data_IF_056587847156
#
_entry.id   IF_056587847156
#
_cell.length_a   1.000
_cell.length_b   1.000
_cell.length_c   1.000
_cell.angle_alpha   90.00
_cell.angle_beta   90.00
_cell.angle_gamma   90.00
#
_symmetry.space_group_name_H-M   'P 1'
#
loop_
_entity.id
_entity.type
_entity.pdbx_description
1 polymer ?
#
# COMPACT_ATOMS: atom_id res chain seq x y z
N UNK A 1 21.84 -24.72 28.56
CA UNK A 1 21.08 -23.68 28.15
C UNK A 1 20.62 -23.97 26.88
N UNK A 2 19.51 -24.47 26.19
CA UNK A 2 19.28 -24.94 25.11
C UNK A 2 19.75 -24.27 24.06
N UNK A 3 19.87 -25.19 22.62
CA UNK A 3 20.59 -23.99 21.42
C UNK A 3 19.61 -23.32 20.34
N UNK A 4 18.11 -23.41 20.71
CA UNK A 4 17.17 -22.58 20.46
C UNK A 4 17.25 -21.20 21.02
N UNK A 5 17.68 -20.65 22.08
CA UNK A 5 18.02 -19.55 22.58
C UNK A 5 19.02 -19.05 21.47
N UNK A 6 19.78 -19.22 21.34
CA UNK A 6 20.86 -18.79 20.53
C UNK A 6 20.87 -18.60 18.54
N UNK A 7 19.87 -19.23 18.52
CA UNK A 7 19.34 -19.23 17.00
C UNK A 7 18.28 -18.38 17.21
N UNK A 8 17.21 -18.07 18.11
CA UNK A 8 17.00 -16.52 18.06
C UNK A 8 17.35 -15.89 18.32
N UNK A 9 18.24 -15.15 19.13
CA UNK A 9 19.04 -14.24 19.37
C UNK A 9 19.56 -13.98 18.03
N UNK A 10 20.46 -14.88 17.46
CA UNK A 10 21.00 -14.85 15.69
C UNK A 10 20.01 -13.63 14.70
N UNK A 11 18.66 -14.65 14.97
CA UNK A 11 17.66 -14.41 14.14
C UNK A 11 17.60 -12.56 14.39
N UNK A 12 17.25 -12.59 15.57
CA UNK A 12 16.47 -11.12 15.97
C UNK A 12 17.73 -10.20 15.91
N UNK A 13 19.07 -10.62 15.75
CA UNK A 13 20.09 -9.65 15.48
C UNK A 13 20.17 -9.39 13.91
N UNK A 14 19.60 -10.39 13.12
CA UNK A 14 19.98 -10.30 11.69
C UNK A 14 18.88 -9.33 11.21
N UNK A 15 17.62 -9.55 12.04
CA UNK A 15 16.93 -8.33 12.03
C UNK A 15 16.64 -6.99 12.05
N UNK A 16 17.54 -6.90 13.06
CA UNK A 16 17.50 -5.56 13.56
C UNK A 16 18.70 -5.07 12.72
N UNK A 17 20.13 -5.71 12.28
CA UNK A 17 20.97 -5.56 10.95
C UNK A 17 20.28 -5.00 10.06
N UNK A 18 19.23 -5.91 9.20
CA UNK A 18 18.90 -5.32 8.26
C UNK A 18 18.11 -4.08 8.18
N UNK A 19 17.43 -3.79 9.48
CA UNK A 19 16.54 -2.78 9.30
C UNK A 19 17.03 -1.60 9.73
N UNK A 20 18.04 -2.08 10.09
CA UNK A 20 19.13 -0.68 10.29
C UNK A 20 19.63 -0.25 9.22
N UNK A 21 19.99 -1.39 8.04
CA UNK A 21 20.36 -0.90 6.72
C UNK A 21 19.40 0.02 6.02
N UNK A 22 18.19 -0.87 6.35
CA UNK A 22 17.40 -0.49 4.94
C UNK A 22 16.45 1.34 5.68
N UNK A 23 16.63 1.11 6.78
CA UNK A 23 16.11 2.59 7.45
C UNK A 23 16.95 4.04 7.51
N UNK A 24 18.47 3.42 7.41
CA UNK A 24 19.38 4.50 7.44
C UNK A 24 20.69 4.08 6.51
N UNK A 25 20.19 4.14 5.35
CA UNK A 25 21.43 3.73 4.53
C UNK A 25 21.78 5.42 3.78
N UNK A 26 23.51 5.04 3.43
CA UNK A 26 24.60 4.41 3.67
C UNK A 26 25.11 3.66 5.39
N UNK A 27 25.34 2.40 5.48
CA UNK A 27 25.51 2.49 6.87
C UNK A 27 26.93 1.62 7.06
N UNK A 28 28.36 1.52 7.70
CA UNK A 28 29.82 0.96 7.45
C UNK A 28 29.03 -0.15 8.32
N UNK A 29 30.14 -0.98 8.27
CA UNK A 29 29.84 -2.31 9.53
C UNK A 29 30.20 -1.87 10.35
N UNK A 30 31.07 -0.53 10.92
CA UNK A 30 31.06 0.05 12.39
C UNK A 30 30.07 0.77 12.35
N UNK A 31 29.56 1.42 11.85
CA UNK A 31 27.64 2.29 12.11
C UNK A 31 27.27 1.19 12.57
N UNK A 32 27.42 0.03 11.89
CA UNK A 32 26.04 -0.82 12.49
C UNK A 32 26.24 -1.52 13.99
N UNK A 33 28.09 -1.74 14.11
CA UNK A 33 28.55 -2.38 15.12
C UNK A 33 27.91 -0.97 16.63
N UNK A 34 28.58 0.08 16.01
CA UNK A 34 27.86 1.05 17.40
C UNK A 34 26.60 1.25 17.18
N UNK A 35 25.67 1.79 16.56
CA UNK A 35 24.24 1.61 16.34
C UNK A 35 23.16 0.60 17.39
N UNK A 36 23.72 -0.38 16.87
CA UNK A 36 23.05 -1.80 17.77
C UNK A 36 23.99 -2.41 19.10
N UNK A 37 24.99 -2.04 18.99
CA UNK A 37 25.44 -2.38 20.30
C UNK A 37 25.97 -3.48 20.34
N UNK A 38 26.60 -3.84 18.88
CA UNK A 38 26.89 -5.34 18.60
C UNK A 38 28.32 -5.66 18.16
N UNK A 39 28.75 -6.41 18.74
CA UNK A 39 30.62 -6.93 18.11
C UNK A 39 30.26 -6.39 16.54
N UNK A 40 31.81 -5.91 16.89
CA UNK A 40 32.48 -5.86 14.84
C UNK A 40 31.99 -7.18 14.62
N UNK A 41 32.60 -8.47 15.24
CA UNK A 41 32.43 -9.81 14.50
C UNK A 41 31.18 -10.29 14.03
N UNK A 42 30.28 -9.80 15.11
CA UNK A 42 28.97 -10.42 14.96
C UNK A 42 28.20 -9.82 14.25
N UNK A 43 28.32 -8.37 13.83
CA UNK A 43 28.13 -7.58 12.41
C UNK A 43 28.36 -8.14 11.14
N UNK A 44 29.84 -8.66 11.05
CA UNK A 44 30.57 -9.15 9.64
C UNK A 44 29.98 -10.08 9.44
N UNK A 45 29.75 -11.05 10.39
CA UNK A 45 28.83 -12.44 9.99
C UNK A 45 27.69 -12.38 9.66
N UNK A 46 26.81 -11.21 10.17
CA UNK A 46 25.95 -10.71 9.68
C UNK A 46 25.34 -10.54 9.11
N UNK A 47 26.32 -9.39 8.13
CA UNK A 47 26.34 -8.61 6.84
C UNK A 47 26.90 -9.60 5.86
N UNK A 48 27.98 -10.39 6.24
CA UNK A 48 28.19 -11.04 5.55
C UNK A 48 27.02 -12.18 4.52
N UNK A 49 26.44 -12.92 5.60
CA UNK A 49 24.94 -13.62 5.09
C UNK A 49 23.67 -12.68 4.73
N UNK A 50 23.45 -11.49 4.99
CA UNK A 50 22.71 -10.80 4.05
C UNK A 50 23.26 -10.58 2.81
N UNK A 51 24.72 -10.30 2.63
CA UNK A 51 24.93 -10.08 1.10
C UNK A 51 25.24 -11.23 0.12
N UNK A 52 25.39 -12.63 1.07
CA UNK A 52 25.29 -13.84 0.38
C UNK A 52 23.35 -14.06 -0.12
N UNK A 53 22.86 -13.36 0.88
CA UNK A 53 21.18 -13.73 0.19
C UNK A 53 20.80 -12.65 -0.43
N UNK A 54 21.46 -11.50 -0.84
CA UNK A 54 21.62 -10.73 -2.23
C UNK A 54 20.35 -9.46 -1.36
N UNK A 55 20.52 -9.54 0.04
CA UNK A 55 19.58 -8.55 0.86
C UNK A 55 19.69 -7.29 0.56
N UNK A 56 21.40 -7.31 0.81
CA UNK A 56 22.47 -6.08 0.97
C UNK A 56 23.24 -5.87 -0.03
N UNK A 57 23.45 -4.72 -0.73
CA UNK A 57 24.60 -4.47 -1.51
C UNK A 57 25.71 -3.57 -1.19
N UNK A 58 26.75 -3.46 -1.55
CA UNK A 58 27.85 -2.88 -1.10
C UNK A 58 28.04 -1.38 -2.40
N UNK A 59 27.81 -0.37 -1.96
CA UNK A 59 27.91 0.85 -2.81
C UNK A 59 29.75 1.29 -3.13
N UNK A 60 30.60 0.63 -2.78
CA UNK A 60 31.71 0.81 -2.28
C UNK A 60 32.32 1.68 -1.48
N UNK A 61 33.10 2.39 -1.27
CA UNK A 61 34.37 3.33 -0.36
C UNK A 61 33.70 4.58 -0.34
N UNK A 62 33.52 5.05 1.14
CA UNK A 62 33.02 6.41 1.38
C UNK A 62 34.26 7.16 0.70
N UNK A 63 33.69 8.42 0.41
CA UNK A 63 35.03 9.72 0.10
C UNK A 63 36.28 9.94 1.34
N UNK A 64 36.93 10.34 0.89
CA UNK A 64 38.58 10.50 2.12
C UNK A 64 37.98 11.13 3.16
N UNK A 65 37.85 10.71 4.20
CA UNK A 65 38.04 10.76 5.75
C UNK A 65 39.19 10.86 6.18
N UNK A 66 40.15 11.24 6.72
CA UNK A 66 41.59 11.26 7.36
C UNK A 66 42.42 9.66 7.63
N UNK A 67 43.18 9.39 7.20
CA UNK A 67 43.99 8.31 7.67
C UNK A 67 43.01 7.13 8.14
N UNK A 68 43.32 5.93 7.23
CA UNK A 68 42.78 4.59 7.65
C UNK A 68 42.14 4.15 6.32
N UNK A 69 41.99 3.17 6.44
CA UNK A 69 41.49 2.06 5.52
C UNK A 69 39.49 2.40 5.46
N UNK A 70 39.32 3.26 4.22
CA UNK A 70 37.94 3.79 3.84
C UNK A 70 37.27 2.26 4.01
N UNK A 71 36.29 2.77 5.06
CA UNK A 71 34.97 1.80 5.12
C UNK A 71 33.73 1.49 3.97
N UNK A 72 33.58 0.11 3.38
CA UNK A 72 32.87 0.17 2.64
C UNK A 72 31.20 0.20 3.15
N UNK A 73 30.75 0.81 2.33
CA UNK A 73 29.41 1.18 2.71
C UNK A 73 27.85 -0.01 2.52
N UNK A 74 27.04 -0.09 2.67
CA UNK A 74 25.85 -0.85 2.78
C UNK A 74 24.66 0.00 2.76
N UNK A 75 24.35 -1.02 1.48
CA UNK A 75 22.65 -0.26 1.28
C UNK A 75 22.16 -1.63 1.25
N UNK A 76 20.24 -1.24 1.90
CA UNK A 76 19.15 -2.39 0.96
C UNK A 76 19.24 -2.46 -0.07
N UNK A 77 19.31 -4.05 -0.65
CA UNK A 77 19.09 -4.06 -2.18
C UNK A 77 16.77 -4.64 -2.03
N UNK A 78 16.62 -2.87 -2.33
CA UNK A 78 15.30 -3.42 -3.19
C UNK A 78 14.51 -3.98 -3.79
N UNK A 79 15.72 -4.38 -4.85
CA UNK A 79 15.84 -5.49 -6.05
C UNK A 79 15.43 -6.96 -5.70
N UNK A 80 15.79 -7.45 -4.09
CA UNK A 80 15.88 -8.53 -4.35
C UNK A 80 14.67 -9.29 -4.21
N UNK A 81 13.32 -8.21 -4.33
CA UNK A 81 11.99 -8.82 -3.99
C UNK A 81 10.82 -8.49 -5.28
N UNK A 82 9.90 -8.69 -4.85
CA UNK A 82 8.79 -7.70 -5.46
C UNK A 82 7.76 -7.75 -4.78
N UNK A 83 6.73 -6.77 -4.84
CA UNK A 83 5.72 -6.41 -4.30
C UNK A 83 4.46 -6.60 -5.36
N UNK A 84 2.98 -7.19 -4.95
CA UNK A 84 2.05 -6.80 -5.76
C UNK A 84 1.42 -5.71 -4.90
N UNK A 85 0.76 -4.32 -5.12
CA UNK A 85 -0.38 -3.79 -4.69
C UNK A 85 -1.93 -3.82 -5.78
N UNK A 86 -2.78 -3.77 -5.01
CA UNK A 86 -4.13 -4.02 -6.02
C UNK A 86 -5.53 -3.18 -5.25
N UNK A 87 -5.59 -1.95 -6.40
CA UNK A 87 -6.50 -1.03 -5.57
C UNK A 87 -7.65 -2.13 -6.57
N UNK A 88 -9.16 -2.76 -5.80
CA UNK A 88 -10.28 -2.98 -6.00
C UNK A 88 -10.87 -2.00 -6.12
N UNK A 89 -11.22 -1.40 -7.46
CA UNK A 89 -11.94 -0.14 -7.41
C UNK A 89 -13.14 -0.96 -7.95
N UNK A 90 -14.19 0.26 -8.03
CA UNK A 90 -15.68 -0.34 -8.64
C UNK A 90 -15.84 -0.57 -10.24
N UNK A 91 -14.87 -0.12 -11.06
CA UNK A 91 -15.00 0.14 -12.54
C UNK A 91 -14.19 -0.81 -12.99
N UNK A 92 -13.12 -0.79 -12.51
CA UNK A 92 -11.86 -1.67 -12.84
C UNK A 92 -10.85 -2.41 -11.31
N UNK A 93 -10.16 -3.06 -11.58
CA UNK A 93 -8.95 -3.69 -10.82
C UNK A 93 -7.56 -3.00 -11.73
N UNK A 94 -6.63 -2.19 -10.39
CA UNK A 94 -5.33 -1.35 -10.94
C UNK A 94 -4.85 -2.73 -10.20
N UNK A 95 -3.75 -2.87 -10.56
CA UNK A 95 -2.52 -3.55 -10.33
C UNK A 95 -0.94 -3.00 -10.37
N UNK A 96 -0.65 -2.56 -9.13
CA UNK A 96 0.69 -2.73 -9.37
C UNK A 96 1.94 -3.31 -8.75
N UNK A 97 3.16 -3.26 -9.39
CA UNK A 97 4.01 -3.95 -9.60
C UNK A 97 5.24 -2.98 -9.06
N UNK A 98 5.85 -3.47 -8.52
CA UNK A 98 6.62 -2.48 -7.86
C UNK A 98 8.00 -3.55 -7.12
N UNK A 99 9.22 -2.76 -6.73
CA UNK A 99 10.55 -3.15 -6.21
C UNK A 99 9.94 -2.77 -4.50
N UNK A 100 10.85 -3.40 -3.42
CA UNK A 100 10.53 -3.45 -1.55
C UNK A 100 10.55 -2.06 -1.54
N UNK A 101 11.07 -0.86 -2.32
CA UNK A 101 11.03 0.50 -1.89
C UNK A 101 9.81 1.79 -2.85
N UNK A 102 8.66 0.53 -3.65
CA UNK A 102 8.31 1.28 -4.30
C UNK A 102 8.58 1.80 -5.42
N UNK A 103 9.86 1.66 -6.08
CA UNK A 103 10.36 2.17 -7.05
C UNK A 103 10.20 1.30 -8.08
N UNK A 104 10.69 1.58 -9.38
CA UNK A 104 10.49 0.54 -10.77
C UNK A 104 9.30 0.55 -10.68
N UNK A 105 7.93 0.55 -10.66
CA UNK A 105 6.42 0.35 -10.72
C UNK A 105 6.31 -0.22 -12.27
N UNK A 106 5.09 -0.59 -12.15
CA UNK A 106 4.09 -0.93 -13.59
C UNK A 106 3.01 -1.00 -12.83
N UNK A 107 2.08 -0.48 -14.00
CA UNK A 107 0.81 -0.08 -13.59
C UNK A 107 -0.28 -0.68 -14.76
N UNK A 108 -0.94 -1.77 -14.62
CA UNK A 108 -2.26 -2.07 -14.82
C UNK A 108 -3.03 -2.20 -14.82
N UNK A 109 -4.43 -1.96 -15.59
CA UNK A 109 -5.89 -1.54 -15.26
C UNK A 109 -6.63 -2.86 -16.18
N UNK A 110 -7.42 -3.24 -15.14
CA UNK A 110 -8.64 -4.12 -15.81
C UNK A 110 -10.15 -3.77 -15.46
N UNK A 111 -10.61 -3.52 -16.51
CA UNK A 111 -11.77 -3.61 -16.11
C UNK A 111 -12.87 -4.71 -15.35
N UNK A 112 -13.48 -4.27 -14.71
CA UNK A 112 -14.25 -5.50 -14.01
C UNK A 112 -15.80 -5.56 -14.82
N UNK A 113 -16.08 -6.90 -15.53
CA UNK A 113 -16.86 -7.65 -15.96
C UNK A 113 -17.61 -8.21 -14.60
N UNK A 114 -18.91 -7.63 -15.12
CA UNK A 114 -19.90 -7.96 -13.57
C UNK A 114 -20.68 -9.22 -14.25
N UNK A 115 -20.26 -10.49 -14.85
CA UNK A 115 -20.54 -11.63 -15.53
C UNK A 115 -19.77 -12.84 -14.80
N UNK A 116 -18.69 -11.98 -13.86
CA UNK A 116 -17.36 -12.60 -13.81
C UNK A 116 -17.34 -12.77 -12.01
N UNK A 117 -17.09 -14.14 -11.54
CA UNK A 117 -16.85 -13.80 -9.81
C UNK A 117 -15.69 -13.14 -9.93
N UNK A 118 -15.72 -11.87 -9.45
CA UNK A 118 -14.45 -11.24 -8.72
C UNK A 118 -13.59 -11.24 -8.34
N UNK A 119 -13.65 -12.44 -7.16
CA UNK A 119 -12.65 -12.83 -6.19
C UNK A 119 -11.91 -14.07 -7.47
N UNK A 120 -12.54 -14.67 -8.21
CA UNK A 120 -11.60 -15.45 -9.41
C UNK A 120 -11.03 -14.49 -9.64
N UNK A 121 -11.32 -14.07 -10.41
CA UNK A 121 -11.17 -13.03 -11.60
C UNK A 121 -9.73 -12.28 -10.67
N UNK A 122 -9.84 -11.70 -9.58
CA UNK A 122 -8.60 -11.43 -9.00
C UNK A 122 -7.80 -12.39 -8.87
N UNK A 123 -7.86 -13.52 -8.64
CA UNK A 123 -7.04 -14.25 -8.15
C UNK A 123 -6.54 -15.06 -9.61
N UNK A 124 -7.06 -14.67 -10.32
CA UNK A 124 -6.88 -15.34 -11.99
C UNK A 124 -5.29 -14.23 -12.66
N UNK A 125 -5.80 -12.73 -12.44
CA UNK A 125 -5.28 -11.35 -12.59
C UNK A 125 -3.42 -11.84 -11.16
N UNK A 126 -3.92 -12.12 -10.30
CA UNK A 126 -2.48 -12.37 -9.26
C UNK A 126 -1.43 -13.44 -9.87
N UNK A 127 -2.33 -14.48 -10.34
CA UNK A 127 -1.43 -15.61 -10.80
C UNK A 127 -0.67 -14.93 -11.94
N UNK A 128 -1.09 -14.49 -12.81
CA UNK A 128 -0.55 -13.85 -14.44
C UNK A 128 0.45 -12.88 -13.82
N UNK A 129 0.08 -11.76 -12.69
CA UNK A 129 1.11 -10.63 -12.78
C UNK A 129 1.81 -11.46 -11.94
N UNK A 130 2.31 -12.26 -10.65
CA UNK A 130 2.97 -13.52 -10.48
C UNK A 130 4.15 -13.48 -11.77
N UNK A 131 3.67 -14.40 -12.09
CA UNK A 131 4.60 -14.98 -12.95
C UNK A 131 5.12 -14.41 -14.19
N UNK A 132 4.33 -12.99 -14.28
CA UNK A 132 5.21 -11.65 -15.05
C UNK A 132 6.14 -11.31 -14.07
N UNK A 133 5.98 -11.41 -13.27
CA UNK A 133 6.84 -10.52 -12.06
C UNK A 133 8.73 -11.02 -12.58
N UNK A 134 10.12 -10.13 -12.48
CA UNK A 134 11.26 -10.31 -12.75
C UNK A 134 11.58 -11.54 -11.37
N UNK A 135 12.61 -12.50 -12.04
CA UNK A 135 13.19 -13.17 -11.46
C UNK A 135 13.97 -12.69 -10.36
N UNK A 136 13.88 -12.76 -9.07
CA UNK A 136 14.59 -12.13 -7.92
C UNK A 136 14.68 -13.21 -6.93
N UNK A 137 15.91 -12.91 -6.30
CA UNK A 137 16.28 -13.40 -4.98
C UNK A 137 15.05 -13.49 -3.97
N UNK A 138 14.56 -13.09 -3.52
CA UNK A 138 13.17 -13.09 -2.84
C UNK A 138 11.93 -13.37 -3.35
N UNK A 139 12.24 -13.29 -4.88
CA UNK A 139 10.44 -13.88 -5.58
C UNK A 139 9.40 -12.61 -4.71
N UNK A 140 8.25 -13.20 -5.01
CA UNK A 140 6.96 -12.25 -4.80
C UNK A 140 7.56 -12.10 -2.69
N UNK A 141 7.36 -11.30 -2.37
CA UNK A 141 7.50 -10.54 -0.64
C UNK A 141 6.49 -10.41 -0.38
N UNK A 142 4.96 -10.00 -0.79
CA UNK A 142 3.85 -9.70 -0.18
C UNK A 142 2.62 -8.88 -1.38
N UNK A 143 1.59 -9.46 -0.98
CA UNK A 143 0.40 -8.50 -1.46
C UNK A 143 -0.14 -7.57 -0.78
N UNK A 144 -0.65 -6.53 -1.55
CA UNK A 144 -1.70 -5.52 -0.52
C UNK A 144 -2.92 -5.30 -1.32
N UNK A 145 -3.91 -5.34 -1.04
CA UNK A 145 -5.14 -5.17 -1.55
C UNK A 145 -6.35 -4.07 -0.75
N UNK A 146 -6.14 -2.82 -1.33
CA UNK A 146 -7.10 -1.53 -1.42
C UNK A 146 -8.68 -2.43 -1.78
N UNK A 147 -9.60 -1.71 -0.94
CA UNK A 147 -11.18 -2.04 -1.35
C UNK A 147 -11.96 -1.27 -0.67
N UNK A 148 -12.82 -0.62 -1.20
CA UNK A 148 -13.96 0.49 -0.99
C UNK A 148 -14.82 -0.28 -0.38
N UNK A 149 -14.74 -0.36 1.12
CA UNK A 149 -15.37 -0.70 2.14
C UNK A 149 -14.57 -0.75 3.49
N UNK A 150 -15.45 -1.19 4.46
CA UNK A 150 -14.79 -1.34 5.52
C UNK A 150 -14.08 -2.66 6.20
N UNK A 151 -13.06 -1.76 6.70
CA UNK A 151 -12.23 -3.64 6.56
C UNK A 151 -12.07 -3.40 8.19
N UNK A 152 -11.86 -4.41 9.38
CA UNK A 152 -11.49 -4.59 10.66
C UNK A 152 -10.48 -5.79 11.07
N UNK A 153 -9.43 -5.84 11.37
CA UNK A 153 -8.58 -6.40 11.71
C UNK A 153 -8.21 -7.57 10.39
N UNK A 154 -8.24 -7.38 8.95
CA UNK A 154 -7.81 -7.72 7.90
C UNK A 154 -9.58 -8.59 7.06
N UNK A 155 -10.27 -8.25 8.21
CA UNK A 155 -11.54 -9.03 7.55
C UNK A 155 -12.59 -7.48 7.13
N UNK A 156 -12.88 -8.05 6.05
CA UNK A 156 -13.35 -7.54 5.45
C UNK A 156 -15.29 -7.24 5.40
N UNK A 157 -15.58 -6.00 6.17
CA UNK A 157 -16.72 -6.23 7.33
C UNK A 157 -18.15 -5.73 6.50
N UNK A 158 -17.47 -4.93 5.21
CA UNK A 158 -18.60 -4.19 4.24
C UNK A 158 -18.16 -3.76 3.08
N UNK A 159 -18.74 -3.72 1.87
CA UNK A 159 -18.60 -3.41 0.72
C UNK A 159 -19.75 -3.41 -0.01
N UNK A 160 -19.92 -1.74 -0.53
CA UNK A 160 -21.60 -1.56 -0.94
C UNK A 160 -21.02 -1.86 -2.72
N UNK A 161 -20.09 -1.67 -3.18
CA UNK A 161 -19.87 -2.06 -4.87
C UNK A 161 -19.89 -3.15 -5.39
N UNK A 162 -19.44 -4.51 -4.38
CA UNK A 162 -19.55 -5.79 -4.67
C UNK A 162 -19.34 -6.48 -3.69
N UNK A 163 -19.95 -8.13 -3.89
CA UNK A 163 -19.86 -9.18 -3.38
C UNK A 163 -18.62 -10.16 -3.47
N UNK A 164 -18.00 -9.46 -2.18
CA UNK A 164 -16.85 -10.79 -1.66
C UNK A 164 -17.22 -11.78 -0.88
N UNK A 165 -17.29 -13.29 -1.51
CA UNK A 165 -17.49 -14.00 -0.77
C UNK A 165 -16.92 -14.72 0.17
N UNK A 166 -15.53 -14.17 0.51
CA UNK A 166 -15.14 -14.85 1.49
C UNK A 166 -14.48 -13.70 2.35
N UNK A 167 -15.23 -13.11 3.31
CA UNK A 167 -14.92 -11.90 4.92
C UNK A 167 -13.70 -12.12 5.04
N UNK A 168 -13.12 -13.48 5.20
CA UNK A 168 -11.00 -13.17 5.08
C UNK A 168 -10.45 -13.41 4.08
N UNK A 169 -10.71 -12.66 3.15
CA UNK A 169 -9.82 -12.61 1.60
C UNK A 169 -8.38 -13.12 1.90
N UNK A 170 -7.69 -11.96 3.04
CA UNK A 170 -6.17 -12.23 3.03
C UNK A 170 -5.70 -13.63 3.61
N UNK A 171 -6.56 -14.72 4.57
CA UNK A 171 -6.13 -15.63 4.71
C UNK A 171 -5.89 -16.66 3.63
N UNK A 172 -7.16 -16.40 2.75
CA UNK A 172 -7.29 -17.36 1.40
C UNK A 172 -5.90 -16.88 0.05
N UNK A 173 -5.73 -15.67 0.48
CA UNK A 173 -5.06 -15.24 -0.45
C UNK A 173 -3.09 -16.03 -0.26
N UNK A 174 -2.87 -15.30 1.38
CA UNK A 174 -2.17 -15.81 2.24
C UNK A 174 -2.01 -17.67 1.84
N UNK A 175 -2.37 -18.75 1.63
CA UNK A 175 -2.79 -19.84 1.41
C UNK A 175 -2.79 -20.07 0.07
N UNK A 176 -2.86 -19.23 -0.74
CA UNK A 176 -2.72 -19.65 -2.30
C UNK A 176 -1.68 -19.02 -2.87
N UNK A 177 -0.79 -18.25 -2.45
CA UNK A 177 0.51 -17.14 -2.31
C UNK A 177 1.70 -17.73 -1.89
N UNK A 178 1.44 -17.82 -0.99
CA UNK A 178 2.29 -18.39 -0.05
C UNK A 178 3.10 -16.58 0.59
N UNK A 179 2.87 -16.07 0.51
CA UNK A 179 3.49 -14.55 0.88
C UNK A 179 2.07 -13.75 1.98
N UNK A 180 2.68 -13.28 2.72
CA UNK A 180 1.95 -12.28 3.56
C UNK A 180 0.77 -10.92 3.13
N UNK A 181 -0.02 -11.04 2.96
CA UNK A 181 -1.21 -10.67 2.33
C UNK A 181 -1.64 -9.35 3.50
N UNK A 182 -2.10 -8.06 2.79
CA UNK A 182 -3.29 -6.95 3.82
C UNK A 182 -3.86 -6.55 3.08
N UNK A 183 -4.73 -6.13 3.54
CA UNK A 183 -6.38 -6.34 2.92
C UNK A 183 -7.02 -4.95 3.51
N UNK A 184 -7.15 -3.77 3.12
CA UNK A 184 -6.99 -3.03 3.75
C UNK A 184 -8.40 -1.73 3.16
N UNK A 185 -8.85 -0.48 4.03
CA UNK A 185 -9.22 0.06 3.25
C UNK A 185 -8.37 1.18 2.18
N UNK A 186 -9.25 1.71 1.06
CA UNK A 186 -7.93 2.52 -0.06
C UNK A 186 -7.62 3.68 1.05
N UNK A 187 -8.55 4.41 1.52
CA UNK A 187 -7.81 5.69 1.90
C UNK A 187 -7.15 5.48 3.29
N UNK A 188 -7.20 4.33 4.10
CA UNK A 188 -6.43 3.91 4.51
C UNK A 188 -5.20 3.75 4.06
N UNK A 189 -4.79 2.82 2.77
CA UNK A 189 -3.47 2.32 2.55
C UNK A 189 -3.22 3.86 1.70
N UNK A 190 -4.25 4.81 1.24
CA UNK A 190 -3.24 6.13 0.84
C UNK A 190 -2.82 6.72 1.91
N UNK A 191 -3.40 6.75 3.23
CA UNK A 191 -2.35 7.79 4.32
C UNK A 191 -1.37 7.50 4.51
N UNK A 192 -1.11 5.87 4.55
CA UNK A 192 -0.09 5.65 5.18
C UNK A 192 1.13 5.45 3.79
N UNK A 193 0.63 5.33 2.64
CA UNK A 193 1.41 5.82 1.37
C UNK A 193 1.87 7.11 1.20
N UNK A 194 1.30 7.86 1.60
CA UNK A 194 1.50 9.31 1.58
C UNK A 194 2.46 9.86 2.67
N UNK A 195 1.86 9.06 4.05
CA UNK A 195 2.99 9.15 5.67
C UNK A 195 4.33 8.43 5.12
N UNK A 196 4.52 7.67 4.09
CA UNK A 196 5.43 6.78 3.41
C UNK A 196 6.83 7.96 3.01
N UNK A 197 5.89 8.46 1.89
CA UNK A 197 6.91 9.68 1.03
C UNK A 197 6.80 10.70 1.97
N UNK A 198 6.33 10.89 2.75
CA UNK A 198 6.54 12.50 3.72
C UNK A 198 7.24 12.43 4.80
N UNK A 199 8.46 12.32 5.11
CA UNK A 199 9.02 11.67 5.89
C UNK A 199 8.64 12.36 7.39
N UNK A 200 7.87 13.22 7.71
CA UNK A 200 7.79 14.47 8.92
C UNK A 200 6.45 14.46 9.56
N UNK A 201 5.39 13.77 8.63
CA UNK A 201 3.91 13.89 9.26
C UNK A 201 3.85 12.37 10.15
N UNK A 202 3.74 12.37 11.54
CA UNK A 202 3.41 11.70 12.10
C UNK A 202 1.63 11.50 12.50
N UNK A 203 0.95 12.93 12.19
CA UNK A 203 -0.60 12.93 12.05
C UNK A 203 -0.90 13.47 10.61
N UNK A 204 -1.82 13.36 10.45
CA UNK A 204 -2.27 13.24 8.61
C UNK A 204 -3.55 12.79 9.06
N UNK A 205 -4.43 13.50 8.29
CA UNK A 205 -5.50 13.00 7.35
C UNK A 205 -5.67 13.16 5.75
N UNK A 206 -5.71 11.96 5.15
CA UNK A 206 -5.91 11.99 3.97
C UNK A 206 -7.10 11.79 3.56
N UNK A 207 -8.05 12.72 2.02
CA UNK A 207 -8.93 12.83 1.79
C UNK A 207 -8.75 12.30 0.68
N UNK A 208 -9.81 11.28 0.15
CA UNK A 208 -9.86 10.39 -1.12
C UNK A 208 -11.10 11.22 -1.79
N UNK A 209 -11.38 11.81 -2.48
CA UNK A 209 -12.14 11.92 -3.29
C UNK A 209 -11.92 11.59 -5.01
N UNK A 210 -13.15 10.22 -5.11
CA UNK A 210 -12.82 10.00 -6.36
C UNK A 210 -14.24 9.75 -6.50
N UNK A 211 -14.45 7.98 -6.56
CA UNK A 211 -15.96 7.65 -7.19
C UNK A 211 -16.84 7.37 -5.71
N UNK A 212 -16.10 7.94 -4.46
CA UNK A 212 -16.89 7.87 -3.41
C UNK A 212 -16.05 9.06 -2.72
N UNK A 213 -16.12 9.11 -0.91
CA UNK A 213 -15.46 10.22 -0.28
C UNK A 213 -14.69 9.41 1.21
N UNK A 214 -13.26 9.15 0.77
CA UNK A 214 -12.85 8.40 1.73
C UNK A 214 -11.76 9.09 2.39
N UNK A 215 -11.52 8.80 3.78
CA UNK A 215 -10.56 9.12 4.68
C UNK A 215 -9.73 8.87 5.28
N UNK A 216 -8.28 8.60 5.10
CA UNK A 216 -7.57 7.90 5.96
C UNK A 216 -6.72 8.93 7.80
N UNK A 217 -6.46 8.24 7.91
CA UNK A 217 -6.26 9.20 9.73
C UNK A 217 -5.10 8.28 10.36
N UNK A 218 -4.08 9.09 10.51
CA UNK A 218 -3.18 8.85 11.31
C UNK A 218 -2.80 9.80 12.19
N UNK A 219 -2.34 9.07 13.47
CA UNK A 219 -2.21 9.64 14.71
C UNK A 219 -0.89 8.85 15.36
N UNK A 220 0.07 10.08 15.69
CA UNK A 220 1.47 9.71 15.88
C UNK A 220 2.49 8.42 14.72
N UNK A 221 2.29 8.68 14.03
CA UNK A 221 2.02 7.86 13.21
C UNK A 221 1.88 6.30 12.89
N UNK A 222 0.81 5.96 13.40
CA UNK A 222 -0.32 5.16 13.61
C UNK A 222 -1.73 4.85 12.85
N UNK A 223 -1.87 4.25 11.98
CA UNK A 223 -3.41 4.32 11.72
C UNK A 223 -4.46 4.39 12.77
N UNK A 224 -4.94 5.27 12.69
CA UNK A 224 -6.03 5.40 13.55
C UNK A 224 -7.67 4.80 12.73
N UNK A 225 -8.06 3.58 12.79
CA UNK A 225 -9.39 2.56 12.32
C UNK A 225 -10.63 2.75 13.39
N UNK A 226 -10.21 3.59 14.57
CA UNK A 226 -11.58 3.34 15.52
C UNK A 226 -11.72 2.16 15.87
N UNK A 227 -13.24 2.27 16.38
CA UNK A 227 -13.92 1.20 16.80
C UNK A 227 -14.42 0.55 15.70
N UNK A 228 -14.32 -0.88 15.65
CA UNK A 228 -14.76 -1.74 14.28
C UNK A 228 -14.18 -1.31 13.06
N UNK A 229 -12.96 -0.43 12.89
CA UNK A 229 -12.97 -0.21 11.58
C UNK A 229 -13.39 0.82 10.88
N UNK A 230 -14.45 1.87 11.45
CA UNK A 230 -15.03 2.88 11.11
C UNK A 230 -14.97 4.68 10.97
N UNK A 231 -13.70 4.98 11.87
CA UNK A 231 -13.05 6.02 11.49
C UNK A 231 -12.52 6.21 10.12
N UNK A 232 -12.85 7.29 9.36
CA UNK A 232 -12.54 7.62 8.33
C UNK A 232 -13.63 7.61 7.53
N UNK A 233 -14.87 6.82 7.88
CA UNK A 233 -16.40 6.91 6.99
C UNK A 233 -16.81 8.07 6.92
N UNK A 234 -15.97 9.58 7.07
CA UNK A 234 -16.22 10.77 5.91
C UNK A 234 -17.33 11.02 5.23
N UNK A 235 -17.15 10.41 4.11
CA UNK A 235 -18.07 10.52 2.79
C UNK A 235 -19.49 10.31 3.22
N UNK A 236 -19.63 9.17 4.41
CA UNK A 236 -20.99 8.56 4.70
C UNK A 236 -21.62 10.26 6.12
N UNK A 237 -21.22 11.13 6.32
CA UNK A 237 -21.89 12.43 7.30
C UNK A 237 -22.98 12.50 6.42
N UNK A 238 -23.97 12.40 7.12
CA UNK A 238 -25.61 13.23 6.27
C UNK A 238 -25.08 15.06 6.64
N UNK A 239 -24.81 15.17 4.89
CA UNK A 239 -25.81 16.73 4.66
C UNK A 239 -26.03 17.19 4.71
N UNK A 240 -27.90 16.55 3.88
CA UNK A 240 -28.72 16.69 3.77
C UNK A 240 -30.36 15.74 4.56
N UNK A 241 -30.25 15.57 5.57
CA UNK A 241 -31.29 15.25 5.88
C UNK A 241 -32.35 14.39 4.49
N UNK A 242 -32.84 13.24 4.67
CA UNK A 242 -33.44 12.90 3.36
C UNK A 242 -33.29 13.07 1.69
N UNK A 243 -32.01 13.35 2.25
CA UNK A 243 -31.14 13.74 0.76
C UNK A 243 -31.52 12.64 -0.52
N UNK A 244 -30.08 12.52 -1.12
CA UNK A 244 -30.13 11.53 -1.90
C UNK A 244 -29.64 9.98 -1.09
N UNK A 245 -30.60 9.23 -1.96
CA UNK A 245 -29.71 7.66 -1.71
C UNK A 245 -28.48 7.47 -1.83
N UNK A 246 -27.77 7.00 -0.59
CA UNK A 246 -26.56 6.23 -0.83
C UNK A 246 -26.30 5.27 -0.69
N UNK A 247 -25.49 4.05 -1.52
CA UNK A 247 -25.02 2.51 -1.57
C UNK A 247 -24.98 2.08 -0.24
N UNK A 248 -25.14 2.74 1.08
CA UNK A 248 -24.18 2.76 2.45
C UNK A 248 -25.51 2.25 3.05
N UNK A 249 -26.78 2.48 2.23
CA UNK A 249 -28.29 2.31 2.83
C UNK A 249 -28.88 3.78 3.49
N UNK A 250 -28.14 4.59 3.77
CA UNK A 250 -28.35 5.87 4.52
C UNK A 250 -28.78 6.82 3.32
N UNK A 251 -29.15 8.07 3.41
CA UNK A 251 -29.47 9.44 2.63
C UNK A 251 -29.19 10.43 2.87
N UNK A 252 -28.55 10.95 1.93
CA UNK A 252 -27.96 12.27 2.26
C UNK A 252 -26.69 12.61 2.70
N UNK A 253 -25.92 11.51 2.52
CA UNK A 253 -24.77 11.43 2.85
C UNK A 253 -23.70 12.27 1.72
N UNK A 254 -22.76 13.06 2.24
CA UNK A 254 -21.62 13.94 1.40
C UNK A 254 -21.38 13.52 0.37
N UNK A 255 -20.85 12.49 0.33
CA UNK A 255 -20.31 12.04 -1.03
C UNK A 255 -21.20 11.78 -2.34
N UNK A 256 -22.24 11.95 -1.97
CA UNK A 256 -23.26 12.14 -2.63
C UNK A 256 -23.78 13.34 -3.75
N UNK A 257 -22.71 14.13 -2.81
CA UNK A 257 -22.89 15.79 -3.31
C UNK A 257 -21.72 16.08 -3.80
N UNK A 258 -20.37 15.90 -3.59
CA UNK A 258 -19.30 16.00 -3.77
C UNK A 258 -18.40 15.00 -4.68
N UNK A 259 -18.56 13.69 -4.61
CA UNK A 259 -17.73 12.77 -5.34
C UNK A 259 -17.34 12.79 -6.54
N UNK A 260 -16.40 12.56 -7.17
CA UNK A 260 -16.09 13.19 -8.57
C UNK A 260 -17.43 12.23 -9.84
N UNK A 261 -17.84 11.08 -9.09
CA UNK A 261 -19.38 10.59 -9.55
C UNK A 261 -20.83 11.25 -9.53
N UNK A 262 -20.76 11.96 -8.63
CA UNK A 262 -21.81 12.94 -8.33
C UNK A 262 -21.96 14.28 -9.09
N UNK A 263 -20.50 14.70 -8.77
CA UNK A 263 -20.37 15.95 -9.59
C UNK A 263 -20.59 15.40 -11.47
N UNK A 264 -19.90 14.72 -11.99
CA UNK A 264 -19.87 14.14 -13.08
C UNK A 264 -21.81 13.68 -13.46
N UNK A 265 -22.53 12.99 -12.79
CA UNK A 265 -23.56 12.97 -12.39
C UNK A 265 -24.44 14.50 -13.03
N UNK A 266 -23.87 15.37 -11.89
CA UNK A 266 -24.81 16.37 -11.57
C UNK A 266 -25.01 17.14 -13.28
N UNK A 267 -23.28 17.33 -13.64
CA UNK A 267 -23.27 17.87 -14.54
C UNK A 267 -23.89 17.76 -15.84
N UNK A 268 -24.04 16.29 -16.64
CA UNK A 268 -24.71 15.51 -17.27
C UNK A 268 -26.09 15.82 -17.68
N UNK A 269 -26.74 15.54 -16.12
CA UNK A 269 -27.72 15.78 -16.03
C UNK A 269 -28.07 17.51 -16.52
N UNK A 270 -27.41 18.16 -16.17
CA UNK A 270 -27.79 20.23 -16.32
C UNK A 270 -27.41 20.25 -17.76
N UNK A 271 -26.65 19.67 -18.55
CA UNK A 271 -26.67 19.50 -20.21
C UNK A 271 -27.34 18.89 -20.89
N UNK A 272 -28.24 17.75 -20.17
CA UNK A 272 -29.26 16.98 -20.88
C UNK A 272 -27.71 15.61 -21.81
N UNK A 273 -26.81 15.49 -21.15
CA UNK A 273 -25.63 14.46 -21.50
C UNK A 273 -26.09 12.86 -20.80
N UNK A 274 -25.38 11.92 -21.58
CA UNK A 274 -26.20 9.90 -20.96
C UNK A 274 -24.70 9.82 -20.14
N UNK A 275 -23.44 10.42 -20.30
CA UNK A 275 -22.46 10.40 -19.61
C UNK A 275 -21.18 11.29 -20.50
N UNK A 276 -20.41 11.88 -19.11
CA UNK A 276 -19.56 12.94 -19.19
C UNK A 276 -18.21 12.19 -18.11
N UNK A 277 -17.21 12.09 -19.64
CA UNK A 277 -15.75 12.00 -18.71
C UNK A 277 -14.86 13.06 -18.07
N UNK A 278 -14.51 12.70 -16.57
CA UNK A 278 -13.76 14.15 -16.06
C UNK A 278 -12.88 15.00 -17.47
N UNK A 279 -12.42 14.52 -18.46
CA UNK A 279 -11.81 15.77 -19.34
C UNK A 279 -12.57 16.14 -20.45
N UNK A 280 -13.58 15.46 -20.69
CA UNK A 280 -14.64 16.62 -20.98
C UNK A 280 -15.29 17.60 -20.36
N UNK A 281 -15.53 17.04 -19.18
CA UNK A 281 -16.08 18.07 -18.20
C UNK A 281 -14.79 19.47 -17.60
N UNK A 282 -13.83 18.57 -18.06
CA UNK A 282 -12.67 19.81 -18.04
C UNK A 282 -12.21 20.95 -18.54
N UNK A 283 -12.78 20.19 -20.17
CA UNK A 283 -12.58 21.01 -21.36
C UNK A 283 -13.98 21.53 -21.17
N UNK A 284 -15.12 21.63 -20.75
CA UNK A 284 -16.48 22.53 -20.61
C UNK A 284 -16.07 23.70 -19.55
N UNK A 285 -15.32 23.06 -19.06
CA UNK A 285 -14.99 24.23 -18.01
C UNK A 285 -14.11 25.35 -18.55
N UNK A 286 -13.38 25.29 -19.22
CA UNK A 286 -11.87 25.84 -20.00
C UNK A 286 -13.02 26.62 -21.35
N UNK A 287 -13.62 25.90 -21.54
CA UNK A 287 -14.49 26.50 -22.58
C UNK A 287 -15.38 27.66 -22.48
N UNK A 288 -15.24 27.95 -20.67
CA UNK A 288 -16.30 29.23 -20.49
C UNK A 288 -17.68 29.30 -20.69
N UNK A 289 -17.66 28.27 -20.64
CA UNK A 289 -19.40 27.74 -20.47
C UNK A 289 -19.84 27.57 -18.86
N UNK A 290 -21.17 28.37 -18.85
CA UNK A 290 -21.60 29.00 -17.41
C UNK A 290 -22.11 27.93 -16.38
N UNK A 291 -22.46 26.87 -16.75
CA UNK A 291 -23.15 25.99 -15.89
C UNK A 291 -22.37 24.86 -15.32
#
# INVERSE_FOLDING_TARGET
>A
MSTGNQEYIRDMNRALVLEAIANHPPLSRADLAKMLHLTKATVSTIVQELLDRQLVIELGSAEKTSMGRKPILLTFNNRCGSIIAVDLGVKKITILTGDLKGKSCTVKEYPIDPSLSLEEYLISLLHKTKSDLPKTPCGLVGISIGIYGVVCDDLVLFTPYYDLKHSNLKNYLEEEFQVPVIVENEANLSVIGEAACAEHFKNMIFLNIHEGVGMGILIDGELYTGQNGYAGEFGHTILFPDGRPCPCGNHGCLEQYISEASVLNDFAAAEGLENVSVERFIQYYQEGNPN
#
